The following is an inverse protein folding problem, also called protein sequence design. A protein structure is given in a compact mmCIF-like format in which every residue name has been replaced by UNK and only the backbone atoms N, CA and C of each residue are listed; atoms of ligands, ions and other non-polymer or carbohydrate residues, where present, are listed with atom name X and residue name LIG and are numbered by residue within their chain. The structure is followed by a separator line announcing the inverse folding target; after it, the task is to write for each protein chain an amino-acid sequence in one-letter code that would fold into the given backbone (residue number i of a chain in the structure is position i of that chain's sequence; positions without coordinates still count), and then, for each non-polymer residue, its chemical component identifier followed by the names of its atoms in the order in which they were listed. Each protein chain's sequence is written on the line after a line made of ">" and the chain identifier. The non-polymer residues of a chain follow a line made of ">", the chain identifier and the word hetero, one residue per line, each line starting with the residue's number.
data_IF_706460138570
#
_entry.id   IF_706460138570
#
_cell.length_a   1.000
_cell.length_b   1.000
_cell.length_c   1.000
_cell.angle_alpha   90.00
_cell.angle_beta   90.00
_cell.angle_gamma   90.00
#
_symmetry.space_group_name_H-M   'P 1'
#
loop_
_entity.id
_entity.type
_entity.pdbx_description
1 polymer ?
#
# COMPACT_ATOMS: atom_id res chain seq x y z
N UNK A 1 -22.14 -6.78 24.41
CA UNK A 1 -21.33 -5.90 23.36
C UNK A 1 -20.48 -6.87 22.39
N UNK A 2 -20.48 -6.98 21.06
CA UNK A 2 -19.51 -7.64 20.46
C UNK A 2 -18.37 -6.89 20.51
N UNK A 3 -16.77 -6.89 20.00
CA UNK A 3 -15.97 -6.73 20.02
C UNK A 3 -15.77 -6.45 18.24
N UNK A 4 -14.99 -5.44 18.30
CA UNK A 4 -14.67 -5.38 16.79
C UNK A 4 -13.47 -6.17 16.72
N UNK A 5 -13.42 -6.93 15.01
CA UNK A 5 -11.99 -7.12 14.40
C UNK A 5 -10.58 -6.53 15.15
N UNK A 6 -10.99 -4.89 15.05
CA UNK A 6 -9.66 -4.00 15.22
C UNK A 6 -9.44 -3.94 16.53
N UNK A 7 -10.24 -3.97 17.61
CA UNK A 7 -10.11 -4.21 19.12
C UNK A 7 -9.58 -5.78 19.69
N UNK A 8 -9.98 -6.46 18.86
CA UNK A 8 -9.38 -7.83 19.15
C UNK A 8 -7.96 -7.67 18.71
N UNK A 9 -7.56 -7.39 17.65
CA UNK A 9 -6.15 -7.53 17.05
C UNK A 9 -5.24 -6.41 17.93
N UNK A 10 -5.76 -5.01 18.33
CA UNK A 10 -5.07 -4.29 18.88
C UNK A 10 -4.29 -4.77 20.14
N UNK A 11 -5.67 -5.95 21.08
CA UNK A 11 -5.50 -6.08 22.59
C UNK A 11 -4.44 -7.14 22.36
N UNK A 12 -4.51 -8.01 21.16
CA UNK A 12 -3.51 -9.12 21.05
C UNK A 12 -2.07 -8.66 21.05
N UNK A 13 -2.02 -7.20 19.87
CA UNK A 13 -0.90 -7.17 19.84
C UNK A 13 0.23 -6.08 20.97
N UNK A 14 -0.85 -5.61 21.81
CA UNK A 14 -0.56 -5.20 23.18
C UNK A 14 -0.36 -5.98 24.15
N UNK A 15 -0.69 -7.02 23.97
CA UNK A 15 -0.26 -7.67 25.58
C UNK A 15 0.69 -8.85 24.64
N UNK A 16 1.51 -8.95 24.02
CA UNK A 16 2.19 -9.42 23.31
C UNK A 16 3.38 -8.91 24.01
N UNK A 17 4.25 -10.42 24.63
CA UNK A 17 6.15 -9.81 25.35
C UNK A 17 6.49 -9.41 24.16
N UNK A 18 7.83 -8.97 24.79
CA UNK A 18 8.88 -8.42 23.69
C UNK A 18 9.23 -6.81 23.49
N UNK A 19 10.37 -6.46 22.59
CA UNK A 19 9.94 -5.13 22.48
C UNK A 19 10.57 -5.05 21.06
N UNK A 20 10.19 -6.24 20.44
CA UNK A 20 10.33 -5.94 18.89
C UNK A 20 9.60 -5.22 18.40
N UNK A 21 9.74 -4.48 17.45
CA UNK A 21 8.44 -3.21 16.86
C UNK A 21 7.30 -4.45 16.56
N UNK A 22 6.08 -4.12 16.55
CA UNK A 22 5.01 -4.56 16.27
C UNK A 22 3.93 -3.78 14.94
N UNK A 23 3.74 -4.15 13.89
CA UNK A 23 3.46 -3.39 12.99
C UNK A 23 1.87 -3.72 12.56
N UNK A 24 0.90 -2.87 12.45
CA UNK A 24 -0.26 -3.16 11.84
C UNK A 24 -0.82 -2.15 11.03
N UNK A 25 -0.72 -3.19 9.57
CA UNK A 25 -1.02 -2.78 8.09
C UNK A 25 -2.66 -2.69 8.14
N UNK A 26 -2.84 -1.87 7.70
CA UNK A 26 -4.28 -1.75 7.09
C UNK A 26 -4.38 -0.98 5.59
N UNK A 27 -4.47 -1.87 4.66
CA UNK A 27 -4.37 -1.88 3.21
C UNK A 27 -5.95 -1.32 2.45
N UNK A 28 -6.32 -0.48 1.96
CA UNK A 28 -6.99 -0.02 1.61
C UNK A 28 -7.94 1.45 1.93
N UNK A 29 -8.85 2.02 0.94
CA UNK A 29 -9.16 3.43 1.63
C UNK A 29 -10.16 3.54 2.71
N UNK A 30 -9.50 5.01 3.35
CA UNK A 30 -10.32 5.37 4.62
C UNK A 30 -11.82 5.97 4.23
N UNK A 31 -12.87 5.52 5.12
CA UNK A 31 -13.63 5.66 5.06
C UNK A 31 -14.36 6.63 6.28
N UNK A 32 -14.96 7.71 6.21
CA UNK A 32 -15.18 9.16 7.57
C UNK A 32 -15.36 8.27 8.74
N UNK A 33 -16.49 7.23 8.50
CA UNK A 33 -17.20 6.51 9.88
C UNK A 33 -16.49 5.54 10.96
N UNK A 34 -15.20 5.09 10.20
CA UNK A 34 -14.15 4.41 10.76
C UNK A 34 -12.84 4.53 11.44
N UNK A 35 -12.89 6.08 10.42
CA UNK A 35 -11.38 6.49 11.01
C UNK A 35 -11.51 7.60 12.09
N UNK A 36 -12.98 8.15 12.27
CA UNK A 36 -13.43 8.19 13.77
C UNK A 36 -13.32 7.73 14.73
N UNK A 37 -13.81 6.42 14.77
CA UNK A 37 -13.09 5.84 15.52
C UNK A 37 -11.96 5.62 16.39
N UNK A 38 -11.00 5.68 15.00
CA UNK A 38 -9.70 5.49 15.64
C UNK A 38 -8.92 7.20 15.40
N UNK A 39 -10.00 8.44 15.97
CA UNK A 39 -9.33 9.06 16.26
C UNK A 39 -8.22 9.75 17.66
N UNK A 40 -8.97 8.26 18.81
CA UNK A 40 -8.19 8.41 19.75
C UNK A 40 -7.45 8.27 20.13
N UNK A 41 -7.14 7.14 18.94
CA UNK A 41 -5.82 6.23 18.83
C UNK A 41 -4.57 6.76 17.99
N UNK A 42 -4.56 7.76 17.15
CA UNK A 42 -4.11 8.39 16.46
C UNK A 42 -3.58 9.68 16.63
N UNK A 43 -4.40 10.75 17.90
CA UNK A 43 -3.82 11.55 18.32
C UNK A 43 -2.38 11.03 19.74
N UNK A 44 -2.21 11.78 20.51
CA UNK A 44 -1.29 12.34 21.15
C UNK A 44 -1.35 11.28 22.79
N UNK A 45 -2.61 10.96 22.93
CA UNK A 45 -2.98 9.73 24.01
C UNK A 45 -2.56 8.40 23.62
N UNK A 46 -2.86 8.02 21.96
CA UNK A 46 -2.57 6.61 21.72
C UNK A 46 -3.84 5.41 22.24
N UNK A 47 -4.81 5.90 22.57
CA UNK A 47 -5.70 4.65 23.30
C UNK A 47 -6.98 4.90 22.17
N UNK A 48 -7.13 3.77 21.63
CA UNK A 48 -8.35 3.48 21.50
C UNK A 48 -9.49 3.38 22.55
N UNK A 49 -10.44 3.84 22.43
CA UNK A 49 -11.41 3.90 23.64
C UNK A 49 -12.86 3.56 22.68
N UNK A 50 -13.17 2.07 23.06
CA UNK A 50 -14.33 1.24 22.61
C UNK A 50 -15.78 2.10 23.33
N UNK A 51 -16.59 1.76 22.56
CA UNK A 51 -17.99 1.62 23.26
C UNK A 51 -18.25 1.04 24.59
N UNK A 52 -17.77 0.38 24.46
CA UNK A 52 -17.82 -0.75 26.04
C UNK A 52 -17.80 0.01 27.16
N UNK A 53 -16.54 1.16 26.97
CA UNK A 53 -15.66 1.84 27.80
C UNK A 53 -14.48 1.13 27.96
N UNK A 54 -13.72 0.06 27.12
CA UNK A 54 -12.51 -0.45 27.21
C UNK A 54 -11.84 0.63 26.88
N UNK A 55 -10.36 0.55 27.36
CA UNK A 55 -9.21 1.84 27.04
C UNK A 55 -8.02 0.80 26.60
N UNK A 56 -7.76 0.51 25.31
CA UNK A 56 -6.46 -0.01 24.81
C UNK A 56 -5.47 0.51 24.33
N UNK A 57 -4.32 0.96 25.16
CA UNK A 57 -3.47 2.01 25.02
C UNK A 57 -2.39 0.98 23.82
N UNK A 58 -1.43 2.06 22.75
CA UNK A 58 -0.68 1.74 22.18
C UNK A 58 0.69 1.53 22.98
N UNK A 59 1.43 0.28 22.96
CA UNK A 59 2.70 0.19 23.33
C UNK A 59 3.96 1.11 22.58
N UNK A 60 4.53 1.63 23.20
CA UNK A 60 5.65 2.76 22.18
C UNK A 60 6.74 1.82 21.11
N UNK A 61 6.62 0.31 21.27
CA UNK A 61 6.67 -1.11 19.90
C UNK A 61 5.96 -0.49 19.06
N UNK A 62 4.29 -0.01 19.22
CA UNK A 62 3.56 -0.63 18.01
C UNK A 62 3.56 0.21 17.31
N UNK A 63 3.54 0.20 15.72
CA UNK A 63 2.66 1.28 15.02
C UNK A 63 1.94 0.83 13.85
N UNK A 64 0.88 1.75 13.49
CA UNK A 64 -0.29 2.00 12.78
C UNK A 64 0.36 2.25 11.08
N UNK A 65 0.33 1.83 9.98
CA UNK A 65 0.45 2.20 8.77
C UNK A 65 -0.65 1.98 8.31
N UNK A 66 -1.51 2.89 7.38
CA UNK A 66 -2.18 3.23 6.89
C UNK A 66 -1.77 3.12 4.70
N UNK A 67 -2.35 1.81 3.86
CA UNK A 67 -1.59 1.91 2.82
C UNK A 67 -3.25 2.53 2.19
N UNK A 68 -3.40 3.82 1.71
CA UNK A 68 -4.40 4.45 1.19
C UNK A 68 -3.89 5.22 -0.58
N UNK A 69 -4.76 4.60 -1.19
CA UNK A 69 -4.62 5.40 -2.27
C UNK A 69 -5.46 7.21 -2.46
N UNK A 70 -5.89 7.29 -1.87
CA UNK A 70 -6.39 8.90 -1.57
C UNK A 70 -7.10 9.52 -0.52
N UNK A 71 -7.06 10.59 -0.13
CA UNK A 71 -7.88 11.31 1.23
C UNK A 71 -9.00 12.25 0.75
N UNK A 72 -9.59 12.00 -0.09
CA UNK A 72 -10.45 12.93 -0.64
C UNK A 72 -11.88 12.49 0.40
N UNK A 73 -11.85 11.51 1.06
CA UNK A 73 -12.45 11.43 2.33
C UNK A 73 -12.09 11.71 3.63
N UNK A 74 -11.08 11.83 3.95
CA UNK A 74 -10.54 12.70 5.20
C UNK A 74 -10.67 13.79 5.29
N UNK A 75 -10.79 14.30 6.48
CA UNK A 75 -10.54 15.73 7.06
C UNK A 75 -9.12 16.17 7.49
N UNK A 76 -8.98 17.70 6.89
CA UNK A 76 -7.51 17.88 7.25
C UNK A 76 -7.08 17.82 8.59
N UNK A 77 -7.76 17.93 9.51
CA UNK A 77 -7.69 17.42 11.18
C UNK A 77 -7.62 15.74 11.70
N UNK A 78 -7.93 15.05 10.49
CA UNK A 78 -7.90 13.83 10.85
C UNK A 78 -6.27 13.27 10.45
N UNK A 79 -6.11 13.67 9.31
CA UNK A 79 -4.68 13.61 8.53
C UNK A 79 -3.32 14.18 9.61
N UNK A 80 -3.83 15.54 9.88
CA UNK A 80 -2.35 15.88 10.69
C UNK A 80 -2.54 15.59 12.18
N UNK A 81 -3.09 14.10 12.18
CA UNK A 81 -2.39 13.05 13.88
C UNK A 81 -1.60 12.32 13.37
N UNK A 82 -1.35 12.53 11.68
CA UNK A 82 -0.36 10.89 11.53
C UNK A 82 0.63 11.94 10.40
N UNK A 83 1.61 10.64 10.54
CA UNK A 83 2.63 11.01 9.36
C UNK A 83 2.36 10.89 8.21
N UNK A 84 2.19 11.42 7.12
CA UNK A 84 1.39 11.24 5.21
C UNK A 84 3.03 10.91 4.79
N UNK A 85 3.36 10.00 4.35
CA UNK A 85 4.59 9.71 3.34
C UNK A 85 3.98 9.92 1.81
N UNK A 86 3.64 10.21 0.95
CA UNK A 86 3.11 10.31 -0.27
C UNK A 86 4.26 9.75 -1.55
N UNK A 87 3.82 8.87 -1.98
CA UNK A 87 4.23 8.15 -2.69
C UNK A 87 4.22 8.41 -4.10
N UNK A 88 4.97 8.98 -5.18
CA UNK A 88 4.48 9.50 -6.51
C UNK A 88 4.78 8.25 -7.23
N UNK A 89 3.78 7.99 -7.82
CA UNK A 89 3.77 6.55 -9.15
C UNK A 89 5.02 6.72 -9.87
N UNK A 90 5.12 7.93 -10.36
CA UNK A 90 6.12 8.32 -11.72
C UNK A 90 7.45 8.01 -10.66
N UNK A 91 7.68 8.36 -9.86
CA UNK A 91 9.20 7.89 -9.02
C UNK A 91 9.46 6.44 -8.90
N UNK A 92 8.26 5.75 -8.65
CA UNK A 92 8.52 4.13 -8.95
C UNK A 92 8.65 3.41 -10.00
N UNK A 93 7.85 3.82 -11.32
CA UNK A 93 7.30 3.24 -12.28
C UNK A 93 7.88 1.63 -12.39
N UNK A 94 7.34 1.21 -13.96
CA UNK A 94 7.70 -0.12 -14.01
C UNK A 94 8.72 -0.83 -13.52
N UNK A 95 9.39 0.10 -13.95
CA UNK A 95 11.51 -1.06 -13.89
C UNK A 95 11.82 -1.69 -12.65
N UNK A 96 11.53 -0.95 -11.10
CA UNK A 96 11.54 -2.07 -10.19
C UNK A 96 10.74 -3.42 -10.72
N UNK A 97 9.78 -2.86 -10.90
CA UNK A 97 8.94 -4.91 -10.44
C UNK A 97 9.18 -5.53 -11.94
N UNK A 98 9.73 -4.87 -13.32
CA UNK A 98 10.06 -6.02 -14.17
C UNK A 98 11.52 -6.26 -13.85
N UNK A 99 12.30 -5.44 -12.82
CA UNK A 99 13.94 -6.14 -12.49
C UNK A 99 13.85 -7.15 -11.34
N UNK A 100 12.33 -6.99 -10.80
CA UNK A 100 12.11 -8.05 -9.63
C UNK A 100 11.39 -9.39 -10.81
N UNK A 101 10.94 -9.26 -11.43
CA UNK A 101 10.58 -10.63 -12.35
C UNK A 101 11.42 -11.16 -12.90
N UNK A 102 12.22 -10.31 -13.61
CA UNK A 102 13.85 -10.93 -14.62
C UNK A 102 14.37 -11.69 -13.31
N UNK A 103 14.56 -11.30 -11.93
CA UNK A 103 15.64 -12.00 -11.21
C UNK A 103 15.12 -13.36 -10.74
N UNK A 104 13.81 -13.66 -11.37
CA UNK A 104 13.26 -15.20 -11.19
C UNK A 104 13.88 -15.62 -12.03
N UNK A 105 14.25 -15.64 -13.01
CA UNK A 105 14.94 -16.32 -14.49
C UNK A 105 16.20 -16.97 -13.81
N UNK A 106 16.87 -18.00 -13.71
CA UNK A 106 18.59 -18.09 -13.67
C UNK A 106 19.03 -18.18 -14.83
N UNK A 107 18.65 -18.15 -16.11
CA UNK A 107 19.95 -18.25 -17.03
C UNK A 107 20.06 -16.43 -17.14
N UNK A 108 21.15 -15.70 -17.06
CA UNK A 108 21.84 -14.32 -16.99
C UNK A 108 21.80 -13.78 -18.86
N UNK A 109 21.64 -14.84 -19.85
CA UNK A 109 21.99 -14.22 -20.76
C UNK A 109 20.25 -13.59 -21.43
N UNK A 110 19.11 -14.50 -20.86
CA UNK A 110 17.76 -14.13 -21.40
C UNK A 110 17.89 -13.26 -20.54
N UNK A 111 17.45 -13.04 -19.10
CA UNK A 111 17.97 -11.83 -18.38
C UNK A 111 18.10 -10.61 -18.85
N UNK A 112 19.47 -10.44 -19.57
CA UNK A 112 20.13 -9.51 -20.04
C UNK A 112 18.64 -9.14 -21.79
N UNK A 113 19.14 -10.40 -22.38
CA UNK A 113 17.89 -9.76 -23.75
C UNK A 113 16.81 -9.25 -23.48
N UNK A 114 15.64 -9.85 -22.21
CA UNK A 114 14.53 -9.08 -22.33
C UNK A 114 14.51 -7.88 -21.86
N UNK A 115 15.48 -7.48 -20.52
CA UNK A 115 16.08 -6.15 -20.04
C UNK A 115 16.08 -5.25 -20.91
N UNK A 116 16.76 -5.48 -22.40
CA UNK A 116 17.45 -4.22 -23.55
C UNK A 116 15.63 -4.39 -24.05
N UNK A 117 14.96 -5.23 -24.33
CA UNK A 117 13.77 -5.44 -24.79
C UNK A 117 12.58 -4.63 -24.77
N UNK A 118 12.32 -4.69 -22.43
CA UNK A 118 11.75 -3.49 -21.63
C UNK A 118 12.28 -2.23 -21.76
N UNK A 119 13.18 -2.02 -21.49
CA UNK A 119 14.17 -0.97 -22.02
C UNK A 119 13.68 -0.20 -23.74
N UNK A 120 13.51 -0.67 -24.49
CA UNK A 120 13.37 0.16 -25.65
C UNK A 120 11.70 -0.12 -26.24
N UNK A 121 11.21 -0.92 -25.81
CA UNK A 121 9.87 -0.77 -26.52
C UNK A 121 8.87 -0.76 -25.30
N UNK A 122 8.99 -0.40 -24.13
CA UNK A 122 8.04 0.04 -22.77
C UNK A 122 7.52 1.50 -22.69
N UNK A 123 9.06 1.99 -22.66
CA UNK A 123 9.07 3.94 -22.69
C UNK A 123 8.04 4.65 -24.03
N UNK A 124 8.28 3.68 -25.08
CA UNK A 124 7.63 4.11 -26.11
C UNK A 124 6.16 3.59 -26.47
N UNK A 125 5.98 2.87 -26.32
CA UNK A 125 4.80 1.77 -26.08
C UNK A 125 3.49 2.67 -24.89
N UNK A 126 4.27 2.53 -23.54
CA UNK A 126 3.35 3.67 -22.74
C UNK A 126 2.96 5.23 -22.84
N UNK A 127 4.43 5.62 -23.85
CA UNK A 127 3.59 7.23 -24.66
C UNK A 127 2.88 7.18 -25.42
N UNK A 128 3.44 6.07 -26.36
CA UNK A 128 2.42 6.23 -27.39
C UNK A 128 0.47 5.69 -26.81
N UNK A 129 0.18 4.77 -25.83
CA UNK A 129 -1.00 4.04 -25.20
C UNK A 129 -1.52 5.32 -24.52
N UNK A 130 -1.13 6.08 -23.71
CA UNK A 130 -1.63 7.79 -23.60
C UNK A 130 -2.08 8.82 -24.96
N UNK A 131 -1.04 8.97 -25.47
CA UNK A 131 -1.80 9.97 -26.88
C UNK A 131 -2.43 9.55 -27.96
N UNK A 132 -2.36 8.18 -28.72
CA UNK A 132 -2.69 7.59 -30.10
C UNK A 132 -3.77 7.34 -29.56
N UNK A 133 -4.97 6.65 -28.77
CA UNK A 133 -5.92 6.33 -28.35
C UNK A 133 -6.51 6.66 -27.30
N UNK A 134 -8.64 6.55 -27.70
CA UNK A 134 -9.45 7.19 -26.96
C UNK A 134 -9.44 5.78 -25.93
N UNK A 135 -8.70 5.84 -24.41
CA UNK A 135 -8.81 5.07 -23.56
C UNK A 135 -10.43 5.42 -22.75
N UNK A 136 -10.78 4.02 -23.04
CA UNK A 136 -12.17 4.26 -22.16
C UNK A 136 -12.49 4.03 -20.55
N UNK A 137 -11.65 2.97 -20.41
CA UNK A 137 -11.49 2.68 -18.78
C UNK A 137 -10.07 2.73 -18.38
N UNK A 138 -9.56 3.61 -17.52
CA UNK A 138 -8.32 4.56 -17.24
C UNK A 138 -7.81 2.44 -16.22
N UNK A 139 -6.70 2.60 -17.12
CA UNK A 139 -5.96 1.17 -16.73
C UNK A 139 -4.09 2.15 -16.15
N UNK A 140 -3.81 1.54 -15.05
CA UNK A 140 -2.42 1.75 -14.43
C UNK A 140 -1.61 1.36 -15.67
N UNK A 141 -0.66 2.09 -15.53
CA UNK A 141 0.90 1.54 -16.64
C UNK A 141 1.23 0.47 -16.11
N UNK A 142 1.67 0.07 -14.36
CA UNK A 142 1.49 -1.08 -13.80
C UNK A 142 1.09 -2.40 -14.18
N UNK A 143 -0.28 -2.00 -14.42
CA UNK A 143 -1.15 -3.87 -14.60
C UNK A 143 -1.02 -3.93 -15.80
N UNK A 144 -0.61 -3.22 -17.20
CA UNK A 144 -0.19 -3.40 -18.76
C UNK A 144 1.01 -4.39 -18.44
N UNK A 145 2.44 -3.72 -17.22
CA UNK A 145 3.35 -4.41 -17.53
C UNK A 145 3.09 -5.77 -16.48
N UNK A 146 2.39 -6.02 -15.91
CA UNK A 146 2.00 -7.05 -14.98
C UNK A 146 1.20 -8.03 -15.87
N UNK A 147 0.25 -7.88 -16.50
CA UNK A 147 -0.44 -8.62 -17.85
C UNK A 147 1.23 -8.98 -19.05
N UNK A 148 1.67 -8.43 -19.29
CA UNK A 148 3.22 -8.87 -20.24
C UNK A 148 4.07 -9.14 -19.51
N UNK A 149 4.10 -9.32 -18.58
CA UNK A 149 4.98 -10.54 -17.82
C UNK A 149 4.31 -11.32 -17.65
N UNK A 150 2.74 -11.67 -16.95
CA UNK A 150 2.18 -13.23 -17.29
C UNK A 150 2.14 -13.70 -18.40
N UNK A 151 1.98 -13.03 -19.70
CA UNK A 151 2.13 -13.40 -20.54
C UNK A 151 3.03 -14.18 -21.14
N UNK A 152 4.45 -13.50 -20.57
CA UNK A 152 5.62 -14.04 -21.14
C UNK A 152 6.30 -15.13 -20.54
N UNK A 153 5.17 -15.60 -19.25
CA UNK A 153 5.35 -16.73 -18.17
C UNK A 153 4.89 -17.86 -18.85
N UNK A 154 3.85 -17.76 -19.68
CA UNK A 154 2.82 -18.30 -20.11
C UNK A 154 3.72 -19.66 -21.89
N UNK A 155 4.62 -18.88 -22.47
CA UNK A 155 5.43 -19.19 -22.95
C UNK A 155 7.19 -19.68 -22.99
#
# INVERSE_FOLDING_TARGET
>A
WKDGLFSVLLRDQANMVGDAPKWMVMDGDIDPMWIESLNTVMDDNKVLTLASNERIALTPGMRLLFEISNLRTATPATVSRAGILYINPTDLGWTPYVRSWLQKNKDENIRNILESYFEKYIPNTLKASKSAWKIITPIPENAHIHVLCTLLELY
#
